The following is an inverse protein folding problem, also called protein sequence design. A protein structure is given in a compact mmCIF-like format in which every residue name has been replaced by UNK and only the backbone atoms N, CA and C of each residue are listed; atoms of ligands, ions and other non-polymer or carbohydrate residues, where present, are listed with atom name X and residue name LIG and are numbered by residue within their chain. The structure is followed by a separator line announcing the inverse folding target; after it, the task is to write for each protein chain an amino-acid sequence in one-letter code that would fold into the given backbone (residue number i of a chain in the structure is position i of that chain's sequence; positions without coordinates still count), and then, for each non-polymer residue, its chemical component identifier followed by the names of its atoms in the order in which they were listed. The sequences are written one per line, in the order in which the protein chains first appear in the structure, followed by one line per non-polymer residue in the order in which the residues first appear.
data_IF_396418774540
#
_entry.id   IF_396418774540
#
_cell.length_a   1.000
_cell.length_b   1.000
_cell.length_c   1.000
_cell.angle_alpha   90.00
_cell.angle_beta   90.00
_cell.angle_gamma   90.00
#
_symmetry.space_group_name_H-M   'P 1'
#
loop_
_entity.id
_entity.type
_entity.pdbx_description
1 polymer ?
#
# COMPACT_ATOMS: atom_id res chain seq x y z
N UNK A 1 -48.22 12.23 70.65
CA UNK A 1 -49.00 10.67 70.54
C UNK A 1 -48.99 10.03 68.84
N UNK A 2 -48.45 8.84 68.37
CA UNK A 2 -48.81 8.11 67.24
C UNK A 2 -48.31 8.19 66.23
N UNK A 3 -47.37 6.84 66.26
CA UNK A 3 -46.27 6.68 64.88
C UNK A 3 -47.29 6.20 64.01
N UNK A 4 -47.18 5.92 63.00
CA UNK A 4 -47.53 4.77 61.80
C UNK A 4 -48.48 5.39 60.52
N UNK A 5 -47.75 5.75 59.28
CA UNK A 5 -48.31 4.39 58.36
C UNK A 5 -47.78 4.79 57.00
N UNK A 6 -46.61 3.63 56.33
CA UNK A 6 -45.89 3.62 55.04
C UNK A 6 -47.34 3.15 54.04
N UNK A 7 -47.34 4.22 52.71
CA UNK A 7 -48.49 3.72 51.86
C UNK A 7 -47.55 4.02 50.54
N UNK A 8 -47.01 3.02 49.49
CA UNK A 8 -46.28 3.05 48.57
C UNK A 8 -47.50 3.51 47.35
N UNK A 9 -47.64 4.64 46.63
CA UNK A 9 -48.02 4.79 45.14
C UNK A 9 -47.22 4.81 43.98
N UNK A 10 -47.91 4.17 43.36
CA UNK A 10 -46.80 3.29 42.26
C UNK A 10 -47.44 3.79 40.72
N UNK A 11 -46.48 4.58 40.11
CA UNK A 11 -46.65 4.66 38.36
C UNK A 11 -47.43 5.43 37.96
N UNK A 12 -47.12 6.78 37.13
CA UNK A 12 -47.90 7.18 35.81
C UNK A 12 -48.06 8.97 36.27
N UNK A 13 -47.11 9.60 35.72
CA UNK A 13 -47.26 10.49 34.68
C UNK A 13 -46.39 11.25 33.87
N UNK A 14 -46.26 10.69 32.76
CA UNK A 14 -45.35 10.93 31.60
C UNK A 14 -45.46 12.44 31.44
N UNK A 15 -44.34 13.18 30.47
CA UNK A 15 -44.31 14.54 29.83
C UNK A 15 -43.98 15.70 30.41
N UNK A 16 -42.81 15.70 30.24
CA UNK A 16 -42.27 17.37 30.38
C UNK A 16 -40.85 16.84 29.72
N UNK A 17 -41.32 17.37 28.11
CA UNK A 17 -40.62 17.57 27.15
C UNK A 17 -39.75 18.89 27.22
N UNK A 18 -39.01 18.75 27.67
CA UNK A 18 -37.97 19.88 27.60
C UNK A 18 -36.06 19.49 27.38
N UNK A 19 -35.87 18.49 26.15
CA UNK A 19 -34.66 18.53 25.54
C UNK A 19 -35.25 18.99 24.19
N UNK A 20 -34.10 20.01 23.54
CA UNK A 20 -34.54 20.83 22.45
C UNK A 20 -34.51 20.27 21.14
N UNK A 21 -35.23 20.13 20.75
CA UNK A 21 -35.03 20.29 18.93
C UNK A 21 -34.31 21.39 18.60
N UNK A 22 -33.14 20.73 18.11
CA UNK A 22 -32.60 21.56 16.82
C UNK A 22 -31.29 20.78 16.59
N UNK A 23 -31.80 20.92 15.13
CA UNK A 23 -31.29 20.35 13.73
C UNK A 23 -30.12 18.92 13.86
N UNK A 24 -31.19 18.09 12.67
CA UNK A 24 -30.07 17.16 12.64
C UNK A 24 -28.83 17.78 11.38
N UNK A 25 -27.75 17.04 11.16
CA UNK A 25 -27.40 16.16 10.03
C UNK A 25 -25.81 16.47 10.53
N UNK A 26 -25.58 14.91 9.91
CA UNK A 26 -24.07 14.08 9.37
C UNK A 26 -23.75 13.11 10.62
N UNK A 27 -24.08 11.61 10.12
CA UNK A 27 -22.53 11.18 10.14
C UNK A 27 -21.42 11.66 9.50
N UNK A 28 -20.74 12.32 10.40
CA UNK A 28 -19.62 12.56 9.73
C UNK A 28 -18.83 11.35 8.99
N UNK A 29 -19.09 11.42 7.44
CA UNK A 29 -18.23 10.29 6.59
C UNK A 29 -17.39 10.42 6.89
N UNK A 30 -16.54 8.96 7.88
CA UNK A 30 -15.48 9.18 8.26
C UNK A 30 -14.79 8.15 7.44
N UNK A 31 -13.73 9.18 7.09
CA UNK A 31 -13.19 8.30 5.34
C UNK A 31 -12.27 7.07 5.96
N UNK A 32 -13.25 6.10 5.06
CA UNK A 32 -12.31 5.11 5.51
C UNK A 32 -10.60 4.94 4.99
N UNK A 33 -9.68 4.39 6.07
CA UNK A 33 -8.53 3.83 5.14
C UNK A 33 -8.49 3.47 3.46
N UNK A 34 -6.80 3.97 3.23
CA UNK A 34 -7.05 3.22 2.08
C UNK A 34 -5.97 2.44 2.05
N UNK A 35 -5.79 1.46 1.69
CA UNK A 35 -4.76 0.05 1.53
C UNK A 35 -4.89 -0.28 0.38
N UNK A 36 -3.60 -0.08 -0.21
CA UNK A 36 -2.66 0.12 -1.36
C UNK A 36 -2.58 -1.42 -1.40
N UNK A 37 -2.43 -2.07 -2.45
CA UNK A 37 -1.95 -3.06 -2.63
C UNK A 37 -0.80 -3.27 -3.92
N UNK A 38 0.01 -3.64 -3.84
CA UNK A 38 0.99 -4.35 -5.16
C UNK A 38 1.80 -5.42 -5.07
N UNK A 39 1.60 -6.22 -6.81
CA UNK A 39 1.52 -7.71 -6.41
C UNK A 39 2.23 -7.45 -8.37
N UNK A 40 2.56 -8.96 -8.44
CA UNK A 40 3.46 -9.11 -9.67
C UNK A 40 1.64 -9.75 -10.60
N UNK A 41 1.91 -8.90 -11.58
CA UNK A 41 1.38 -9.88 -12.81
C UNK A 41 1.27 -11.43 -12.82
N UNK A 42 1.14 -12.08 -13.71
CA UNK A 42 1.31 -13.61 -13.78
C UNK A 42 2.20 -14.31 -14.44
N UNK A 43 2.75 -13.51 -15.26
CA UNK A 43 3.94 -13.22 -15.90
C UNK A 43 4.65 -13.17 -15.52
N UNK A 44 5.10 -12.25 -14.82
CA UNK A 44 6.32 -11.53 -13.67
C UNK A 44 6.06 -12.71 -12.85
N UNK A 45 5.33 -13.16 -12.20
CA UNK A 45 5.56 -14.51 -11.18
C UNK A 45 6.19 -15.57 -12.11
N UNK A 46 5.64 -15.72 -13.66
CA UNK A 46 6.12 -16.92 -13.84
C UNK A 46 7.84 -16.84 -14.49
N UNK A 47 7.96 -16.25 -14.74
CA UNK A 47 9.49 -15.80 -14.98
C UNK A 47 10.22 -15.81 -13.80
N UNK A 48 9.92 -15.03 -12.65
CA UNK A 48 10.42 -15.13 -11.36
C UNK A 48 10.75 -16.56 -10.87
N UNK A 49 9.91 -17.36 -11.06
CA UNK A 49 9.80 -18.68 -10.51
C UNK A 49 10.15 -19.68 -11.02
N UNK A 50 9.97 -19.74 -12.86
CA UNK A 50 10.15 -20.54 -13.69
C UNK A 50 11.67 -20.70 -14.63
N UNK A 51 11.51 -19.27 -14.64
CA UNK A 51 12.66 -18.83 -15.94
C UNK A 51 13.29 -17.53 -15.68
N UNK A 52 14.06 -17.26 -14.27
CA UNK A 52 14.37 -16.29 -13.89
C UNK A 52 15.77 -15.40 -14.51
N UNK A 53 16.30 -16.70 -15.83
CA UNK A 53 17.33 -16.14 -16.53
C UNK A 53 16.69 -15.52 -18.02
N UNK A 54 15.31 -15.02 -17.54
CA UNK A 54 14.70 -14.49 -18.84
C UNK A 54 14.13 -13.48 -18.47
N UNK A 55 14.73 -12.69 -17.23
CA UNK A 55 14.37 -11.69 -16.35
C UNK A 55 15.08 -10.38 -17.32
N UNK A 56 14.30 -9.56 -17.50
CA UNK A 56 14.84 -8.17 -18.09
C UNK A 56 13.69 -6.93 -16.47
N UNK A 57 14.70 -5.73 -16.54
CA UNK A 57 14.47 -4.76 -15.97
C UNK A 57 12.70 -4.12 -16.65
N UNK A 58 12.80 -4.05 -18.02
CA UNK A 58 11.80 -3.40 -19.00
C UNK A 58 10.89 -4.51 -18.98
N UNK A 59 10.54 -5.76 -18.71
CA UNK A 59 9.48 -6.56 -18.17
C UNK A 59 9.44 -6.58 -17.15
N UNK A 60 10.05 -6.55 -15.69
CA UNK A 60 9.60 -5.52 -14.74
C UNK A 60 9.17 -4.32 -14.46
N UNK A 61 9.91 -3.76 -15.01
CA UNK A 61 8.82 -2.06 -15.21
C UNK A 61 7.20 -2.44 -15.70
N UNK A 62 6.93 -3.36 -16.25
CA UNK A 62 5.31 -3.09 -17.21
C UNK A 62 4.56 -3.98 -15.65
N UNK A 63 5.20 -5.22 -15.45
CA UNK A 63 4.25 -6.15 -14.73
C UNK A 63 3.97 -6.31 -13.52
N UNK A 64 4.20 -4.83 -13.04
CA UNK A 64 3.64 -4.60 -11.25
C UNK A 64 2.32 -4.27 -11.47
N UNK A 65 1.13 -4.72 -10.60
CA UNK A 65 -0.10 -4.80 -10.55
C UNK A 65 -0.02 -3.67 -9.27
N UNK A 66 -0.97 -2.47 -9.40
CA UNK A 66 -1.58 -1.16 -8.55
C UNK A 66 -2.75 -2.20 -7.92
N UNK A 67 -3.13 -1.88 -6.70
CA UNK A 67 -4.67 -1.96 -6.17
C UNK A 67 -5.32 -1.56 -4.88
N UNK A 68 -6.34 -1.78 -4.64
CA UNK A 68 -6.99 -1.13 -3.40
C UNK A 68 -7.25 -2.21 -2.74
N UNK A 69 -7.14 -2.65 -1.83
CA UNK A 69 -7.80 -4.26 -0.45
C UNK A 69 -7.57 -3.79 0.77
N UNK A 70 -9.09 -3.80 1.45
CA UNK A 70 -10.22 -3.96 0.77
C UNK A 70 -10.65 -3.10 -0.33
N UNK A 71 -11.42 -3.43 -1.34
CA UNK A 71 -12.08 -1.93 -2.33
C UNK A 71 -12.79 -1.21 -1.25
N UNK A 72 -12.08 0.54 -1.49
CA UNK A 72 -13.45 1.44 -0.60
C UNK A 72 -14.72 1.81 -1.46
N UNK A 73 -15.59 2.42 -1.44
CA UNK A 73 -16.59 2.68 -2.13
C UNK A 73 -16.64 3.82 -3.06
N UNK A 74 -15.14 4.54 -2.96
CA UNK A 74 -14.79 5.58 -4.03
C UNK A 74 -13.64 6.48 -3.65
N UNK A 75 -12.57 6.19 -4.50
CA UNK A 75 -11.51 6.95 -5.05
C UNK A 75 -11.24 7.44 -5.90
N UNK A 76 -10.77 8.98 -6.19
CA UNK A 76 -10.27 9.54 -7.11
C UNK A 76 -9.08 10.35 -7.23
N UNK A 77 -8.05 10.53 -7.80
CA UNK A 77 -6.70 10.91 -6.67
C UNK A 77 -5.71 10.78 -8.00
N UNK A 78 -4.82 11.23 -7.51
CA UNK A 78 -3.36 10.77 -7.90
C UNK A 78 -2.45 9.55 -6.97
N UNK A 79 -1.65 8.95 -7.73
CA UNK A 79 -0.53 8.08 -7.35
C UNK A 79 0.53 8.14 -7.63
N UNK A 80 1.60 8.57 -6.72
CA UNK A 80 3.32 7.68 -6.98
C UNK A 80 3.39 6.52 -6.81
N UNK A 81 4.99 5.96 -7.43
CA UNK A 81 5.03 4.99 -6.56
C UNK A 81 6.62 5.60 -6.48
N UNK A 82 6.70 4.79 -5.25
CA UNK A 82 8.33 4.81 -4.70
C UNK A 82 9.00 3.59 -4.72
N UNK A 83 10.21 3.47 -5.02
CA UNK A 83 11.43 2.23 -5.25
C UNK A 83 12.70 2.90 -4.63
N UNK A 84 12.56 1.39 -3.97
CA UNK A 84 14.51 1.82 -3.42
C UNK A 84 15.10 0.39 -3.72
N UNK A 85 16.08 0.42 -3.46
CA UNK A 85 17.07 -0.82 -3.42
C UNK A 85 17.97 -0.99 -2.03
N UNK A 86 18.05 -1.73 -1.51
CA UNK A 86 18.91 -2.22 -0.36
C UNK A 86 20.03 -3.03 -0.44
N UNK A 87 21.26 -2.67 0.05
CA UNK A 87 22.40 -3.91 -0.43
C UNK A 87 22.98 -3.49 0.70
N UNK A 88 23.70 -4.37 1.33
CA UNK A 88 24.51 -4.15 2.57
C UNK A 88 24.07 -3.90 3.41
N UNK A 89 22.56 -4.39 3.63
CA UNK A 89 21.99 -4.16 5.29
C UNK A 89 21.98 -2.14 4.73
N UNK A 90 21.70 -1.56 4.22
CA UNK A 90 21.62 -0.11 3.82
C UNK A 90 20.80 0.04 2.58
N UNK A 91 20.05 1.17 2.80
CA UNK A 91 19.17 1.43 1.41
C UNK A 91 20.35 2.46 0.66
N UNK A 92 20.91 1.99 -0.89
CA UNK A 92 21.59 2.77 -1.84
C UNK A 92 20.86 3.61 -2.44
N UNK A 93 19.80 3.28 -3.03
CA UNK A 93 19.31 3.74 -4.30
C UNK A 93 17.18 4.76 -4.15
N UNK A 94 16.94 5.30 -4.26
CA UNK A 94 15.46 5.67 -4.32
C UNK A 94 15.35 6.56 -5.30
N UNK A 95 14.14 6.52 -5.46
CA UNK A 95 13.32 7.23 -7.00
C UNK A 95 11.74 7.39 -5.97
N UNK A 96 11.31 8.29 -6.90
CA UNK A 96 9.87 8.66 -6.50
C UNK A 96 9.05 9.06 -7.97
N UNK A 97 8.17 7.71 -8.50
CA UNK A 97 7.92 8.50 -9.72
C UNK A 97 6.75 9.97 -10.21
N UNK A 98 6.79 10.47 -11.25
CA UNK A 98 6.02 11.35 -11.06
C UNK A 98 4.07 10.91 -10.98
N UNK A 99 3.30 11.56 -10.31
CA UNK A 99 1.73 11.36 -10.42
C UNK A 99 1.03 10.93 -11.35
N UNK A 100 0.63 10.32 -11.05
CA UNK A 100 -0.81 9.32 -12.15
C UNK A 100 -1.93 9.10 -11.28
N UNK A 101 -2.77 10.47 -12.25
CA UNK A 101 -3.97 10.58 -11.54
C UNK A 101 -4.94 9.09 -12.22
N UNK A 102 -5.74 8.15 -11.18
CA UNK A 102 -6.28 7.34 -11.50
C UNK A 102 -7.65 7.49 -10.93
N UNK A 103 -8.60 6.26 -11.01
CA UNK A 103 -9.75 6.06 -9.87
C UNK A 103 -9.78 5.21 -9.79
N UNK A 104 -10.91 4.51 -8.71
CA UNK A 104 -11.37 3.41 -8.06
C UNK A 104 -11.23 2.07 -9.58
N UNK A 105 -12.23 2.54 -10.25
CA UNK A 105 -12.62 1.19 -11.54
C UNK A 105 -11.10 0.98 -12.22
N UNK A 106 -10.11 1.77 -12.09
CA UNK A 106 -9.43 1.60 -13.00
C UNK A 106 -8.28 0.47 -11.71
N UNK A 107 -7.81 0.70 -10.90
CA UNK A 107 -7.56 0.42 -9.31
C UNK A 107 -8.12 -1.26 -9.04
N UNK A 108 -9.71 -1.37 -9.86
CA UNK A 108 -10.15 -2.55 -9.29
C UNK A 108 -10.18 -3.21 -10.02
N UNK A 109 -9.78 -3.20 -11.69
CA UNK A 109 -9.69 -4.11 -12.50
C UNK A 109 -7.91 -4.32 -12.27
N UNK A 110 -7.29 -4.11 -11.42
CA UNK A 110 -5.81 -3.80 -11.79
C UNK A 110 -4.71 -2.85 -12.66
N UNK A 111 -4.32 -1.96 -12.16
CA UNK A 111 -3.72 -0.95 -12.71
C UNK A 111 -2.24 -1.35 -12.79
N UNK A 112 -1.96 -1.69 -14.11
CA UNK A 112 -0.27 -2.14 -13.86
C UNK A 112 0.27 -0.95 -14.30
N UNK A 113 1.56 -1.17 -13.85
CA UNK A 113 2.68 0.04 -14.25
C UNK A 113 3.25 0.59 -15.75
N UNK A 114 2.50 -0.90 -16.62
CA UNK A 114 2.87 -0.14 -17.98
C UNK A 114 1.56 0.47 -18.70
N UNK A 115 0.82 0.45 -18.16
CA UNK A 115 -0.68 1.42 -18.56
C UNK A 115 -0.13 3.00 -17.48
N UNK A 116 0.41 2.27 -16.52
CA UNK A 116 0.70 4.30 -15.67
C UNK A 116 1.68 4.79 -16.53
N UNK A 117 2.50 3.99 -17.01
CA UNK A 117 3.98 4.88 -18.00
C UNK A 117 4.08 4.30 -19.17
N UNK A 118 3.17 4.73 -20.19
CA UNK A 118 2.99 4.25 -21.12
C UNK A 118 4.57 5.30 -21.85
N UNK A 119 5.53 4.16 -22.80
CA UNK A 119 6.53 4.57 -23.60
C UNK A 119 7.42 4.93 -22.72
N UNK A 120 7.58 4.97 -21.36
CA UNK A 120 9.31 5.04 -20.39
C UNK A 120 9.13 4.51 -19.37
N UNK A 121 10.57 3.64 -19.43
CA UNK A 121 10.43 3.23 -17.50
C UNK A 121 9.93 3.96 -17.02
N UNK A 122 9.32 4.26 -15.83
CA UNK A 122 9.30 4.96 -14.05
C UNK A 122 10.54 4.82 -13.40
N UNK A 123 11.06 3.77 -13.90
CA UNK A 123 12.53 3.63 -12.77
C UNK A 123 13.78 3.17 -13.86
N UNK A 124 15.15 3.08 -13.55
CA UNK A 124 15.84 2.45 -14.41
C UNK A 124 16.61 1.73 -13.36
N UNK A 125 16.54 0.41 -13.94
CA UNK A 125 16.73 -0.31 -12.65
C UNK A 125 18.02 -1.23 -13.20
N UNK A 126 18.22 -1.17 -14.50
CA UNK A 126 19.67 -1.33 -14.91
C UNK A 126 20.80 -0.53 -14.79
N UNK A 127 20.37 1.13 -13.86
CA UNK A 127 21.36 1.80 -13.81
C UNK A 127 21.44 1.65 -12.49
N UNK A 128 21.25 0.92 -11.71
CA UNK A 128 20.85 0.90 -9.85
C UNK A 128 22.06 -0.77 -10.26
N UNK A 129 21.29 -1.36 -10.64
CA UNK A 129 22.38 -2.14 -11.15
C UNK A 129 23.93 -2.84 -11.66
N UNK A 130 24.87 -1.76 -11.16
CA UNK A 130 26.07 -1.36 -11.49
C UNK A 130 26.92 -2.98 -11.75
N UNK A 131 27.55 -2.74 -12.68
CA UNK A 131 28.84 -3.69 -13.08
C UNK A 131 28.46 -5.24 -12.63
N UNK A 132 27.32 -5.80 -12.84
CA UNK A 132 27.22 -6.97 -12.69
C UNK A 132 26.17 -7.86 -13.76
N UNK A 133 27.12 -8.54 -14.80
CA UNK A 133 26.09 -9.01 -16.00
C UNK A 133 24.79 -9.65 -15.83
N UNK A 134 24.73 -10.16 -14.82
CA UNK A 134 23.55 -11.06 -14.73
C UNK A 134 22.37 -11.28 -13.51
N UNK A 135 21.84 -10.32 -13.63
CA UNK A 135 21.20 -10.29 -11.87
C UNK A 135 19.50 -11.49 -11.89
N UNK A 136 19.86 -12.14 -11.00
CA UNK A 136 19.13 -13.44 -10.96
C UNK A 136 17.87 -13.52 -9.78
N UNK A 137 16.62 -12.97 -10.15
CA UNK A 137 15.61 -12.60 -8.95
C UNK A 137 15.54 -13.79 -8.33
N UNK A 138 15.02 -13.69 -7.06
CA UNK A 138 14.47 -15.22 -6.69
C UNK A 138 13.74 -15.00 -6.00
N UNK A 139 12.76 -15.89 -5.49
CA UNK A 139 11.54 -16.48 -4.94
C UNK A 139 11.15 -15.36 -3.59
N UNK A 140 12.52 -14.64 -2.84
CA UNK A 140 12.26 -14.00 -1.82
C UNK A 140 11.91 -12.66 -1.56
N UNK A 141 10.95 -12.37 -0.29
CA UNK A 141 10.48 -11.47 -0.06
C UNK A 141 9.32 -11.29 -1.39
N UNK A 142 8.23 -11.39 -1.07
CA UNK A 142 6.45 -10.72 -1.50
C UNK A 142 5.80 -11.32 -1.39
N UNK A 143 4.60 -11.21 -0.80
CA UNK A 143 4.42 -9.26 -0.84
C UNK A 143 4.84 -9.12 0.78
N UNK A 144 4.97 -8.13 0.86
CA UNK A 144 5.19 -7.40 2.45
C UNK A 144 3.42 -7.78 3.25
N UNK A 145 3.87 -7.14 4.45
CA UNK A 145 2.46 -6.89 5.21
C UNK A 145 1.91 -5.30 4.79
N UNK A 146 1.15 -5.11 5.18
CA UNK A 146 0.73 -3.54 5.07
C UNK A 146 1.30 -2.67 6.05
N UNK A 147 2.12 -1.83 5.67
CA UNK A 147 2.57 -0.55 6.48
C UNK A 147 2.04 0.57 6.31
N UNK A 148 2.45 1.51 6.85
CA UNK A 148 2.73 3.05 6.59
C UNK A 148 3.61 3.48 5.90
N UNK A 149 3.53 4.46 4.71
CA UNK A 149 4.58 4.51 3.61
C UNK A 149 6.15 5.11 4.25
N UNK A 150 5.72 5.66 5.52
CA UNK A 150 7.44 5.68 5.52
C UNK A 150 8.02 4.88 6.51
N UNK A 151 7.15 3.38 6.91
CA UNK A 151 7.62 2.66 7.67
C UNK A 151 8.45 1.73 7.07
N UNK A 152 7.89 1.68 5.65
CA UNK A 152 8.50 0.69 4.54
C UNK A 152 9.88 0.46 4.53
N UNK A 153 10.96 1.43 4.44
CA UNK A 153 12.41 1.10 4.20
C UNK A 153 12.63 0.18 5.51
N UNK A 154 12.31 1.01 6.62
CA UNK A 154 12.96 0.36 7.74
C UNK A 154 12.24 -0.99 7.94
N UNK A 155 10.98 -1.41 7.54
CA UNK A 155 10.71 -2.84 7.75
C UNK A 155 11.37 -3.84 6.76
N UNK A 156 11.60 -3.66 5.48
CA UNK A 156 12.02 -4.19 4.45
C UNK A 156 13.49 -4.23 4.94
N UNK A 157 14.42 -3.27 6.12
CA UNK A 157 15.92 -3.61 6.10
C UNK A 157 15.67 -4.43 7.47
N UNK A 158 14.56 -4.32 8.44
CA UNK A 158 14.48 -4.95 9.34
C UNK A 158 14.19 -6.47 9.38
N UNK A 159 13.64 -6.73 8.24
CA UNK A 159 12.63 -8.09 7.98
C UNK A 159 13.39 -9.22 6.58
N UNK A 160 14.43 -8.15 6.32
CA UNK A 160 15.14 -9.21 5.53
C UNK A 160 16.84 -8.79 5.72
N UNK A 161 16.92 -9.98 5.74
CA UNK A 161 18.65 -10.57 6.28
C UNK A 161 19.21 -10.98 4.60
N UNK A 162 19.64 -9.67 4.03
CA UNK A 162 20.41 -10.34 3.03
C UNK A 162 21.96 -10.64 2.89
N UNK A 163 22.19 -11.66 2.04
CA UNK A 163 23.45 -12.02 2.38
C UNK A 163 24.63 -11.03 1.45
N UNK A 164 26.09 -11.35 1.29
CA UNK A 164 27.07 -11.15 0.75
C UNK A 164 26.39 -11.06 -1.10
N UNK A 165 26.73 -10.17 -2.12
CA UNK A 165 25.66 -10.13 -3.28
C UNK A 165 24.26 -10.05 -3.43
N UNK A 166 23.47 -9.91 -2.44
CA UNK A 166 21.68 -10.01 -2.59
C UNK A 166 21.81 -8.46 -2.96
N UNK A 167 20.69 -8.30 -3.03
CA UNK A 167 20.14 -6.72 -3.29
C UNK A 167 18.30 -6.91 -3.37
N UNK A 168 18.12 -6.15 -1.99
CA UNK A 168 16.66 -6.24 -2.46
C UNK A 168 16.18 -4.54 -3.18
N UNK A 169 15.17 -5.15 -4.33
CA UNK A 169 14.27 -3.76 -4.59
C UNK A 169 13.03 -3.94 -4.34
N UNK A 170 12.67 -3.21 -3.68
CA UNK A 170 11.06 -2.56 -3.46
C UNK A 170 10.39 -1.58 -4.09
N UNK A 171 9.08 -1.47 -3.93
CA UNK A 171 8.42 -1.06 -4.84
C UNK A 171 6.86 -0.96 -3.94
N UNK A 172 6.36 0.37 -3.86
CA UNK A 172 5.29 0.79 -3.44
C UNK A 172 4.26 1.63 -3.59
N UNK A 173 3.23 1.67 -3.66
CA UNK A 173 2.40 2.85 -4.22
C UNK A 173 2.20 3.87 -2.65
N UNK A 174 1.79 5.22 -3.02
CA UNK A 174 1.13 6.03 -1.58
C UNK A 174 0.89 7.20 -2.51
N UNK A 175 -0.12 7.89 -1.89
CA UNK A 175 -0.38 9.36 -2.53
C UNK A 175 0.55 10.82 -2.19
N UNK A 176 0.86 11.30 -3.13
CA UNK A 176 1.29 12.11 -3.32
C UNK A 176 1.08 13.58 -1.87
N UNK A 177 1.28 13.59 -0.96
CA UNK A 177 1.80 14.37 0.33
C UNK A 177 0.92 14.34 1.43
N UNK A 178 0.33 15.29 2.06
CA UNK A 178 -1.04 14.68 2.86
C UNK A 178 -1.86 13.83 2.56
N UNK A 179 -2.48 12.91 3.31
CA UNK A 179 -3.73 12.75 2.78
C UNK A 179 -4.52 12.48 4.77
N UNK A 180 -5.86 12.63 4.03
CA UNK A 180 -6.73 13.06 5.33
C UNK A 180 -7.30 11.77 5.93
N UNK A 181 -7.21 10.66 4.43
CA UNK A 181 -7.18 9.41 5.03
C UNK A 181 -6.26 8.49 5.74
N UNK A 182 -6.31 7.70 6.88
CA UNK A 182 -5.12 6.57 6.54
C UNK A 182 -4.76 5.70 5.40
N UNK A 183 -3.71 5.88 5.33
CA UNK A 183 -3.27 5.12 3.95
C UNK A 183 -1.77 3.82 4.10
N UNK A 184 -2.18 2.92 4.46
CA UNK A 184 -1.01 1.63 4.33
C UNK A 184 -0.79 1.14 3.00
N UNK A 185 0.14 0.70 2.91
CA UNK A 185 0.53 0.03 1.79
C UNK A 185 1.34 -1.13 1.98
N UNK A 186 0.92 -2.28 1.32
CA UNK A 186 1.41 -3.58 0.84
C UNK A 186 2.87 -3.44 -0.37
N UNK A 187 3.81 -3.39 -0.10
CA UNK A 187 5.12 -3.32 -0.90
C UNK A 187 5.49 -4.54 -1.53
N UNK A 188 5.62 -4.58 -2.61
CA UNK A 188 6.52 -5.43 -3.41
C UNK A 188 7.46 -5.21 -3.43
N UNK A 189 8.78 -6.41 -2.91
CA UNK A 189 10.31 -6.08 -3.08
C UNK A 189 10.60 -7.66 -3.45
N UNK A 190 11.87 -7.97 -4.64
CA UNK A 190 12.25 -9.08 -5.00
C UNK A 190 13.40 -9.07 -4.32
N UNK A 191 14.32 -10.16 -3.87
CA UNK A 191 15.97 -10.06 -3.79
C UNK A 191 16.39 -10.49 -5.09
N UNK A 192 17.58 -10.37 -5.33
CA UNK A 192 18.05 -10.14 -6.57
C UNK A 192 19.50 -11.15 -5.87
N UNK A 193 19.83 -11.54 -6.35
CA UNK A 193 21.72 -12.37 -6.55
C UNK A 193 22.19 -12.10 -7.72
N UNK A 194 23.78 -11.56 -6.97
CA UNK A 194 24.50 -11.17 -8.10
C UNK A 194 25.60 -13.14 -8.63
N UNK A 195 25.27 -13.14 -9.54
CA UNK A 195 26.02 -14.56 -10.01
C UNK A 195 27.33 -14.29 -10.48
#
# INVERSE_FOLDING_TARGET
MNKSILITFLLCSALLAGACSDSGTGAEDELKPLDFTTSPTSELSQIVNNTPSDFTWDFYNDNILLGLEPKPDSFEGEIVLSVFQVQNGEVTNRLTSDPVGTNLEELSAGLSTAEMYPDSPWFRGSEWANDSPIWVPSTQWYPGSMWAPSEIENKALSQNDLSAGETLVVIYPHLPGESEREVLTQPYGIVFSEN
#
